data_IF_362661959387
#
_entry.id   IF_362661959387
#
_cell.length_a   1.000
_cell.length_b   1.000
_cell.length_c   1.000
_cell.angle_alpha   90.00
_cell.angle_beta   90.00
_cell.angle_gamma   90.00
#
_symmetry.space_group_name_H-M   'P 1'
#
loop_
_entity.id
_entity.type
_entity.pdbx_description
1 polymer ?
#
# COMPACT_ATOMS: atom_id res chain seq x y z
N UNK A 1 -33.91 10.27 -46.02
CA UNK A 1 -32.54 10.32 -45.08
C UNK A 1 -33.30 10.79 -43.67
N UNK A 2 -33.36 9.77 -42.96
CA UNK A 2 -34.17 9.74 -41.57
C UNK A 2 -33.54 9.19 -40.89
N UNK A 3 -33.13 10.08 -39.68
CA UNK A 3 -32.14 10.00 -38.69
C UNK A 3 -32.90 9.29 -37.64
N UNK A 4 -32.57 7.85 -37.12
CA UNK A 4 -32.70 6.85 -36.24
C UNK A 4 -32.61 7.75 -34.64
N UNK A 5 -33.69 8.18 -34.22
CA UNK A 5 -33.38 8.68 -33.03
C UNK A 5 -33.39 7.63 -31.73
N UNK A 6 -33.30 6.37 -32.10
CA UNK A 6 -33.96 5.40 -31.16
C UNK A 6 -32.71 5.11 -29.76
N UNK A 7 -31.67 5.31 -30.52
CA UNK A 7 -30.59 4.54 -29.26
C UNK A 7 -29.46 5.81 -28.35
N UNK A 8 -30.42 7.10 -28.82
CA UNK A 8 -29.27 8.05 -27.80
C UNK A 8 -29.51 7.90 -26.18
N UNK A 9 -28.82 7.27 -25.47
CA UNK A 9 -28.69 6.85 -24.21
C UNK A 9 -27.88 8.58 -23.42
N UNK A 10 -28.45 9.17 -23.47
CA UNK A 10 -27.47 10.45 -22.63
C UNK A 10 -27.66 10.05 -21.12
N UNK A 11 -26.27 9.20 -20.64
CA UNK A 11 -26.02 9.75 -19.06
C UNK A 11 -25.69 10.53 -18.74
N UNK A 12 -26.61 10.92 -17.69
CA UNK A 12 -26.85 12.21 -17.48
C UNK A 12 -25.67 11.60 -15.64
N UNK A 13 -24.98 12.06 -15.95
CA UNK A 13 -23.28 11.92 -14.84
C UNK A 13 -23.72 13.22 -14.11
N UNK A 14 -24.18 13.25 -12.87
CA UNK A 14 -24.31 14.47 -12.45
C UNK A 14 -22.77 14.67 -11.45
N UNK A 15 -21.91 15.45 -12.08
CA UNK A 15 -20.71 16.03 -11.63
C UNK A 15 -20.81 16.53 -10.48
N UNK A 16 -21.75 17.40 -9.64
CA UNK A 16 -21.61 18.12 -8.77
C UNK A 16 -21.80 17.42 -7.78
N UNK A 17 -23.09 16.22 -7.61
CA UNK A 17 -22.77 15.30 -6.95
C UNK A 17 -21.94 14.25 -6.84
N UNK A 18 -21.15 13.89 -7.94
CA UNK A 18 -20.13 13.25 -7.46
C UNK A 18 -18.96 14.17 -7.19
N UNK A 19 -18.53 15.17 -7.08
CA UNK A 19 -17.47 16.02 -6.70
C UNK A 19 -17.60 16.65 -5.22
N UNK A 20 -18.96 16.63 -4.67
CA UNK A 20 -19.28 16.94 -3.38
C UNK A 20 -18.92 15.57 -2.74
N UNK A 21 -19.09 14.53 -3.38
CA UNK A 21 -18.86 12.63 -2.38
C UNK A 21 -17.43 12.61 -2.10
N UNK A 22 -17.01 13.18 -3.38
CA UNK A 22 -15.53 13.28 -3.64
C UNK A 22 -15.17 13.86 -2.03
N UNK A 23 -15.32 15.34 -2.25
CA UNK A 23 -14.82 16.28 -1.58
C UNK A 23 -15.28 16.25 -0.16
N UNK A 24 -16.41 15.46 0.43
CA UNK A 24 -17.15 15.03 1.59
C UNK A 24 -16.12 13.75 2.33
N UNK A 25 -15.86 13.06 1.20
CA UNK A 25 -14.89 11.82 0.98
C UNK A 25 -13.34 11.64 1.44
N UNK A 26 -12.64 13.00 0.72
CA UNK A 26 -11.61 13.45 1.21
C UNK A 26 -11.40 14.56 2.42
N UNK A 27 -12.27 14.87 2.57
CA UNK A 27 -12.37 15.77 4.03
C UNK A 27 -12.86 14.61 5.07
N UNK A 28 -13.17 13.39 5.37
CA UNK A 28 -13.17 12.80 6.36
C UNK A 28 -12.34 12.68 7.00
N UNK A 29 -12.54 12.45 8.42
CA UNK A 29 -11.58 12.63 9.17
C UNK A 29 -10.89 11.17 9.57
N UNK A 30 -10.95 10.12 9.11
CA UNK A 30 -10.24 9.24 8.06
C UNK A 30 -9.42 9.33 6.91
N UNK A 31 -9.84 9.89 6.53
CA UNK A 31 -8.76 10.34 5.18
C UNK A 31 -7.98 11.54 5.86
N UNK A 32 -8.33 12.26 6.37
CA UNK A 32 -7.49 13.26 6.88
C UNK A 32 -6.13 12.46 7.83
N UNK A 33 -6.65 11.58 8.69
CA UNK A 33 -6.15 10.46 9.90
C UNK A 33 -5.04 9.64 9.18
N UNK A 34 -5.35 9.27 7.74
CA UNK A 34 -4.53 8.61 6.93
C UNK A 34 -3.44 9.03 6.12
N UNK A 35 -4.13 10.75 5.88
CA UNK A 35 -2.92 11.88 5.22
C UNK A 35 -1.65 11.97 6.03
N UNK A 36 -2.00 12.47 7.21
CA UNK A 36 -1.55 12.90 8.18
C UNK A 36 -0.25 11.62 8.61
N UNK A 37 -0.76 10.57 9.00
CA UNK A 37 -0.17 9.65 9.50
C UNK A 37 1.17 9.69 8.00
N UNK A 38 0.85 9.19 7.14
CA UNK A 38 1.45 9.50 5.62
C UNK A 38 3.11 10.10 5.59
N UNK A 39 2.16 11.78 6.03
CA UNK A 39 2.89 12.61 5.82
C UNK A 39 4.35 12.37 6.90
N UNK A 40 3.60 12.23 7.89
CA UNK A 40 4.62 11.98 9.26
C UNK A 40 6.06 11.00 9.42
N UNK A 41 5.03 9.63 8.21
CA UNK A 41 5.87 8.46 8.22
C UNK A 41 6.86 8.87 7.16
N UNK A 42 6.12 9.53 5.95
CA UNK A 42 7.95 9.45 4.86
C UNK A 42 8.73 10.90 5.29
N UNK A 43 8.42 11.83 6.35
CA UNK A 43 9.39 12.67 7.15
C UNK A 43 10.44 11.60 7.61
N UNK A 44 9.87 10.86 8.95
CA UNK A 44 10.40 10.13 9.46
C UNK A 44 10.97 8.86 8.71
N UNK A 45 10.55 8.50 7.61
CA UNK A 45 11.74 7.69 6.65
C UNK A 45 12.96 8.36 6.06
N UNK A 46 12.37 9.22 5.59
CA UNK A 46 13.54 10.08 5.18
C UNK A 46 14.95 10.86 6.39
N UNK A 47 14.46 11.15 7.10
CA UNK A 47 15.51 11.54 8.72
C UNK A 47 15.93 10.62 9.51
N UNK A 48 15.88 8.83 8.74
CA UNK A 48 16.64 7.96 9.43
C UNK A 48 16.22 7.99 10.50
N UNK A 49 14.83 8.06 11.28
CA UNK A 49 14.22 8.18 12.33
C UNK A 49 14.55 9.10 12.92
N UNK A 50 15.10 10.18 12.65
CA UNK A 50 14.36 11.29 13.91
C UNK A 50 13.06 11.35 13.98
N UNK A 51 12.92 11.69 15.01
CA UNK A 51 11.44 11.67 15.95
C UNK A 51 10.70 12.98 16.08
N UNK A 52 10.31 13.87 15.63
CA UNK A 52 9.29 14.69 15.80
C UNK A 52 8.24 14.04 16.59
N UNK A 53 7.94 14.07 18.51
CA UNK A 53 7.79 13.61 19.28
C UNK A 53 6.52 14.38 19.55
N UNK A 54 6.50 15.72 19.11
CA UNK A 54 5.53 16.81 18.68
C UNK A 54 4.09 15.88 18.40
N UNK A 55 4.44 16.26 16.81
CA UNK A 55 3.26 15.61 15.48
C UNK A 55 3.05 14.23 16.17
N UNK A 56 4.40 13.15 16.63
CA UNK A 56 3.94 11.63 16.86
C UNK A 56 2.64 11.88 18.30
N UNK A 57 2.82 12.73 18.93
CA UNK A 57 2.40 13.06 19.95
C UNK A 57 0.92 12.64 19.92
N UNK A 58 0.32 14.06 18.84
CA UNK A 58 -0.50 14.59 18.30
C UNK A 58 -1.47 13.66 17.26
N UNK A 59 -0.46 12.47 16.64
CA UNK A 59 -1.12 11.42 15.93
C UNK A 59 -1.41 10.83 16.62
N UNK A 60 -1.13 9.90 18.15
CA UNK A 60 -1.66 8.78 18.58
C UNK A 60 -2.54 9.49 19.30
N UNK A 61 -2.64 10.42 19.53
CA UNK A 61 -4.64 11.14 20.05
C UNK A 61 -5.29 10.93 18.91
N UNK A 62 -4.80 11.45 17.93
CA UNK A 62 -5.83 11.40 16.53
C UNK A 62 -6.36 9.76 16.38
N UNK A 63 -5.35 8.34 16.60
CA UNK A 63 -5.61 7.14 16.79
C UNK A 63 -6.23 6.95 18.06
N UNK A 64 -6.31 7.14 18.58
CA UNK A 64 -6.43 6.65 19.90
C UNK A 64 -7.87 5.97 20.21
N UNK A 65 -9.09 6.51 19.19
CA UNK A 65 -10.36 6.06 19.21
C UNK A 65 -10.17 4.97 18.13
N UNK A 66 -9.13 4.66 17.20
CA UNK A 66 -9.43 3.67 16.41
C UNK A 66 -9.30 2.66 16.40
N UNK A 67 -9.36 1.37 15.98
CA UNK A 67 -9.26 0.20 15.78
C UNK A 67 -7.78 -0.13 16.29
N UNK A 68 -6.74 0.55 16.05
CA UNK A 68 -4.91 0.34 16.20
C UNK A 68 -4.96 1.51 16.50
N UNK A 69 -4.73 1.55 18.27
CA UNK A 69 -4.35 2.59 18.69
C UNK A 69 -2.80 2.62 18.02
N UNK A 70 -1.91 3.82 18.00
CA UNK A 70 -0.83 4.49 17.77
C UNK A 70 0.71 3.86 19.65
N UNK A 71 1.35 3.13 18.73
CA UNK A 71 2.59 2.25 19.65
C UNK A 71 3.02 3.86 20.77
N UNK A 72 3.53 3.68 21.77
CA UNK A 72 4.37 4.80 22.32
C UNK A 72 5.18 4.92 21.31
N UNK A 73 6.12 4.37 20.73
CA UNK A 73 7.03 4.79 19.84
C UNK A 73 7.19 4.82 18.50
N UNK A 74 7.20 5.56 17.30
CA UNK A 74 7.46 5.15 16.19
C UNK A 74 8.11 4.23 15.31
N UNK A 75 9.33 3.17 16.17
CA UNK A 75 10.06 2.72 15.96
C UNK A 75 9.13 1.55 16.44
N UNK A 76 8.30 1.14 17.32
CA UNK A 76 7.64 -0.14 17.11
C UNK A 76 6.33 -0.59 16.04
N UNK A 77 6.56 0.30 14.94
CA UNK A 77 5.28 0.38 13.90
C UNK A 77 6.39 -0.35 13.05
N UNK A 78 5.74 -1.43 11.74
CA UNK A 78 6.01 -2.48 11.30
C UNK A 78 6.87 -1.58 9.99
N UNK A 79 7.88 -1.39 10.26
CA UNK A 79 9.21 -0.44 9.49
C UNK A 79 9.38 -1.06 8.23
N UNK A 80 9.28 -2.25 8.11
CA UNK A 80 9.38 -3.03 6.57
C UNK A 80 8.13 -3.20 5.79
N UNK A 81 7.05 -3.12 6.57
CA UNK A 81 5.70 -3.60 5.49
C UNK A 81 5.62 -1.74 5.05
N UNK A 82 5.74 -1.17 6.05
CA UNK A 82 4.96 0.16 5.95
C UNK A 82 5.80 0.98 4.91
N UNK A 83 7.08 0.58 5.07
CA UNK A 83 8.28 1.06 3.83
C UNK A 83 8.06 0.51 2.07
N UNK A 84 7.88 -0.53 2.26
CA UNK A 84 7.43 -1.32 1.55
C UNK A 84 5.94 -0.73 0.81
N UNK A 85 5.19 -1.03 1.30
CA UNK A 85 3.69 -0.36 0.68
C UNK A 85 3.59 1.40 -0.15
N UNK A 86 4.93 1.88 0.88
CA UNK A 86 4.45 3.37 0.60
C UNK A 86 5.53 3.35 -0.61
N UNK A 87 6.67 2.77 -0.88
CA UNK A 87 7.50 2.52 -1.85
C UNK A 87 7.21 1.78 -2.95
N UNK A 88 5.90 1.15 -3.37
CA UNK A 88 4.89 0.93 -4.17
C UNK A 88 3.74 1.93 -4.40
N UNK A 89 3.30 2.69 -3.34
CA UNK A 89 2.50 3.81 -3.78
C UNK A 89 3.44 5.12 -4.67
N UNK A 90 4.37 5.46 -4.06
CA UNK A 90 5.37 6.19 -4.34
C UNK A 90 6.37 6.15 -5.90
N UNK A 91 6.34 4.99 -5.79
CA UNK A 91 6.98 4.36 -7.15
C UNK A 91 8.34 4.26 -7.03
N UNK A 92 9.13 4.77 -5.55
CA UNK A 92 10.59 5.13 -5.36
C UNK A 92 10.68 4.19 -3.93
N UNK A 93 11.86 3.51 -4.04
CA UNK A 93 12.35 3.41 -2.49
C UNK A 93 11.92 4.06 -1.11
N UNK A 94 10.83 4.05 -0.29
CA UNK A 94 10.70 5.00 1.23
C UNK A 94 11.98 4.04 1.88
N UNK A 95 12.51 5.08 2.83
CA UNK A 95 13.21 4.13 4.13
C UNK A 95 14.49 3.47 4.03
N UNK A 96 14.68 3.06 2.53
CA UNK A 96 15.81 2.54 2.59
C UNK A 96 16.63 2.94 1.46
N UNK A 97 18.22 2.77 1.28
CA UNK A 97 18.77 3.60 0.69
C UNK A 97 19.28 2.90 -0.69
N UNK A 98 18.34 2.30 -1.31
CA UNK A 98 17.92 1.76 -2.91
C UNK A 98 17.64 2.96 -3.59
N UNK A 99 18.40 3.16 -5.05
CA UNK A 99 18.05 3.89 -5.92
C UNK A 99 17.32 3.74 -6.82
N UNK A 100 16.28 2.40 -7.13
CA UNK A 100 15.28 1.83 -7.91
C UNK A 100 14.09 1.37 -6.91
N UNK A 101 13.03 0.99 -7.90
CA UNK A 101 12.02 0.34 -6.63
C UNK A 101 12.01 -1.01 -7.09
N UNK A 102 12.37 -1.37 -8.20
CA UNK A 102 13.37 -2.73 -8.16
C UNK A 102 14.07 -3.48 -7.35
N UNK A 103 15.10 -2.81 -7.04
CA UNK A 103 16.08 -2.68 -6.19
C UNK A 103 15.32 -2.97 -4.67
N UNK A 104 14.59 -2.62 -4.07
CA UNK A 104 13.89 -2.93 -3.17
C UNK A 104 13.06 -3.97 -3.20
N UNK A 105 12.20 -4.13 -4.26
CA UNK A 105 11.61 -5.27 -4.37
C UNK A 105 12.44 -6.67 -4.65
N UNK A 106 13.94 -6.84 -5.14
CA UNK A 106 14.98 -8.02 -5.07
C UNK A 106 14.84 -8.21 -3.78
N UNK A 107 15.19 -6.92 -2.50
CA UNK A 107 15.71 -6.80 -1.18
C UNK A 107 13.93 -7.78 -0.94
N UNK A 108 13.05 -6.97 -0.63
CA UNK A 108 11.91 -7.84 -0.03
C UNK A 108 11.77 -9.50 -0.38
N UNK A 109 11.85 -9.36 -1.55
CA UNK A 109 11.31 -10.92 -2.11
C UNK A 109 12.74 -11.88 -1.67
N UNK A 110 13.93 -11.26 -1.00
CA UNK A 110 15.23 -12.22 -0.98
C UNK A 110 14.97 -12.24 0.75
N UNK A 111 14.85 -11.18 1.24
CA UNK A 111 15.61 -11.27 2.44
C UNK A 111 13.82 -11.03 3.96
N UNK A 112 12.97 -10.16 3.31
CA UNK A 112 11.39 -9.99 3.76
C UNK A 112 10.31 -10.69 3.39
N UNK A 113 10.27 -12.32 3.05
CA UNK A 113 9.18 -13.20 2.58
C UNK A 113 7.69 -12.98 2.69
N UNK A 114 7.66 -12.55 4.54
CA UNK A 114 6.36 -12.72 4.47
C UNK A 114 5.61 -11.36 4.07
N UNK A 115 6.49 -9.96 4.17
CA UNK A 115 5.89 -8.64 3.38
C UNK A 115 6.00 -8.96 2.06
N UNK A 116 6.36 -9.92 1.39
CA UNK A 116 5.94 -10.15 -0.32
C UNK A 116 4.79 -10.07 -0.85
N UNK A 117 3.63 -10.61 0.01
CA UNK A 117 2.51 -10.48 -0.76
C UNK A 117 1.92 -9.63 -0.77
N UNK A 118 1.96 -8.75 0.54
CA UNK A 118 1.31 -7.72 0.48
C UNK A 118 1.92 -6.44 -0.03
N UNK A 119 3.71 -6.71 -0.40
CA UNK A 119 3.80 -5.50 -1.14
C UNK A 119 3.62 -5.79 -2.99
N UNK A 120 3.38 -7.61 -3.34
CA UNK A 120 2.89 -7.64 -5.21
C UNK A 120 1.56 -7.15 -4.86
N UNK A 121 0.55 -7.15 -3.92
CA UNK A 121 -0.71 -6.22 -4.04
C UNK A 121 -0.45 -4.50 -4.07
N UNK A 122 0.07 -4.00 -3.76
CA UNK A 122 0.40 -2.81 -3.54
C UNK A 122 0.89 -2.50 -5.06
N UNK A 123 2.19 -3.37 -5.71
CA UNK A 123 2.72 -3.11 -6.88
C UNK A 123 1.33 -3.64 -7.92
N UNK A 124 0.75 -4.49 -8.07
CA UNK A 124 -0.55 -4.35 -8.78
C UNK A 124 -1.82 -3.29 -8.76
N UNK A 125 -2.14 -3.43 -7.23
CA UNK A 125 -2.42 -1.92 -7.36
C UNK A 125 -2.58 -0.56 -8.15
N UNK A 126 -0.69 0.00 -7.48
CA UNK A 126 -0.31 1.08 -8.21
C UNK A 126 0.22 1.28 -9.32
N UNK A 127 0.15 -0.26 -9.84
CA UNK A 127 0.04 -0.01 -11.83
C UNK A 127 1.85 0.20 -12.07
N UNK A 128 2.80 -0.41 -11.27
CA UNK A 128 4.03 -0.78 -11.08
C UNK A 128 4.71 -1.79 -11.96
N UNK A 129 4.23 -2.38 -12.71
CA UNK A 129 4.30 -3.53 -13.33
C UNK A 129 5.64 -3.15 -14.71
N UNK A 130 5.14 -1.97 -15.04
CA UNK A 130 6.27 -1.48 -16.76
C UNK A 130 7.40 -0.59 -16.29
N UNK A 131 7.21 -0.21 -14.83
CA UNK A 131 8.61 0.50 -14.24
C UNK A 131 9.05 -0.49 -13.58
N UNK A 132 8.64 -1.63 -13.15
CA UNK A 132 9.82 -2.61 -12.42
C UNK A 132 10.30 -3.40 -13.78
N UNK A 133 9.98 -3.57 -14.46
CA UNK A 133 10.43 -3.92 -15.87
C UNK A 133 11.19 -3.27 -16.87
N UNK A 134 10.99 -1.62 -16.53
CA UNK A 134 11.88 -1.11 -17.10
C UNK A 134 13.38 -0.64 -16.32
N UNK A 135 13.45 -1.27 -15.24
CA UNK A 135 13.93 -0.78 -14.28
C UNK A 135 15.07 -1.78 -13.20
N UNK A 136 14.38 -3.43 -14.40
CA UNK A 136 15.54 -4.21 -14.48
C UNK A 136 15.25 -5.42 -16.02
N UNK A 137 16.68 -4.66 -16.55
CA UNK A 137 16.80 -4.86 -17.82
C UNK A 137 17.35 -6.15 -18.01
N UNK A 138 17.99 -6.69 -17.17
CA UNK A 138 18.28 -8.30 -16.67
C UNK A 138 17.08 -9.25 -16.73
N UNK A 139 16.50 -8.87 -16.20
CA UNK A 139 14.87 -9.72 -16.21
C UNK A 139 15.17 -10.76 -15.19
N UNK A 140 16.18 -10.68 -13.86
CA UNK A 140 16.42 -11.27 -12.58
C UNK A 140 15.18 -11.54 -12.07
N UNK A 141 14.59 -9.86 -11.87
CA UNK A 141 13.03 -9.85 -11.34
C UNK A 141 12.01 -10.96 -11.90
N UNK A 142 11.44 -11.35 -13.07
CA UNK A 142 10.70 -12.00 -13.43
C UNK A 142 11.25 -13.28 -13.12
N UNK A 143 12.49 -13.65 -13.15
CA UNK A 143 12.92 -15.55 -12.64
C UNK A 143 12.60 -15.55 -11.11
N UNK A 144 12.81 -14.28 -10.50
CA UNK A 144 12.62 -14.62 -9.12
C UNK A 144 10.61 -14.68 -9.04
N UNK A 145 10.29 -14.18 -9.71
CA UNK A 145 8.70 -14.18 -9.43
C UNK A 145 7.95 -15.58 -10.06
N UNK A 146 9.12 -16.31 -10.70
CA UNK A 146 8.23 -17.45 -11.00
C UNK A 146 8.76 -18.51 -9.79
N UNK A 147 9.70 -18.07 -9.17
CA UNK A 147 10.70 -18.56 -7.84
C UNK A 147 9.51 -18.64 -6.45
N UNK A 148 9.44 -17.07 -6.39
CA UNK A 148 8.38 -16.86 -4.92
C UNK A 148 7.16 -17.41 -5.13
N UNK A 149 6.12 -17.76 -6.57
CA UNK A 149 5.26 -17.75 -6.81
C UNK A 149 4.98 -19.57 -7.06
N UNK A 150 6.16 -20.27 -7.16
CA UNK A 150 6.35 -21.75 -7.18
C UNK A 150 6.50 -22.11 -5.39
N UNK A 151 7.13 -21.32 -4.53
CA UNK A 151 7.40 -21.38 -3.12
C UNK A 151 5.90 -21.35 -2.97
N UNK A 152 5.10 -20.23 -2.91
CA UNK A 152 3.74 -19.55 -2.52
C UNK A 152 2.68 -20.96 -2.76
N UNK A 153 2.73 -21.18 -4.15
CA UNK A 153 1.90 -22.30 -4.68
C UNK A 153 2.34 -23.93 -3.86
N UNK A 154 3.26 -24.36 -3.21
CA UNK A 154 3.16 -25.55 -2.78
C UNK A 154 3.74 -24.87 -0.70
N UNK A 155 2.85 -24.10 -0.79
CA UNK A 155 2.50 -23.48 0.94
C UNK A 155 3.73 -23.56 1.35
N UNK A 156 5.10 -23.10 0.93
CA UNK A 156 6.23 -22.95 1.93
C UNK A 156 6.34 -21.56 2.88
N UNK A 157 6.00 -22.31 4.11
CA UNK A 157 5.33 -21.33 5.25
C UNK A 157 6.21 -19.97 5.43
N UNK A 158 7.55 -20.13 4.75
CA UNK A 158 8.35 -18.74 5.02
C UNK A 158 7.61 -17.46 4.04
N UNK A 159 6.43 -17.97 3.80
CA UNK A 159 6.12 -16.70 2.44
C UNK A 159 4.75 -16.37 3.29
N UNK A 160 4.15 -17.31 4.34
CA UNK A 160 2.78 -16.70 5.25
C UNK A 160 3.10 -15.12 5.47
N UNK A 161 1.99 -14.39 5.42
CA UNK A 161 1.65 -12.96 5.42
C UNK A 161 2.38 -12.56 6.99
N UNK A 162 2.83 -11.75 7.22
CA UNK A 162 2.41 -10.88 8.65
C UNK A 162 1.28 -10.22 8.63
N UNK A 163 0.76 -11.07 9.50
CA UNK A 163 -0.46 -10.10 9.79
C UNK A 163 -0.75 -9.74 11.23
N UNK A 164 0.58 -9.37 12.05
CA UNK A 164 0.43 -8.84 13.00
C UNK A 164 -0.07 -7.38 13.20
N UNK A 165 -0.19 -6.85 12.14
CA UNK A 165 -0.33 -5.56 11.95
C UNK A 165 -1.49 -5.03 11.17
N UNK A 166 -2.34 -6.38 10.56
CA UNK A 166 -3.13 -6.09 9.70
C UNK A 166 -4.25 -4.88 9.56
N UNK A 167 -4.79 -4.53 11.15
CA UNK A 167 -5.25 -3.51 11.28
C UNK A 167 -5.00 -2.35 10.85
N UNK A 168 -3.70 -1.66 11.26
CA UNK A 168 -2.92 -0.48 10.50
C UNK A 168 -2.90 -0.84 9.38
N UNK A 169 -2.47 -1.71 8.34
CA UNK A 169 -2.61 -1.19 7.62
C UNK A 169 -3.66 -1.38 6.47
N UNK A 170 -4.65 -1.92 7.11
CA UNK A 170 -6.02 -1.92 6.36
C UNK A 170 -7.15 -0.57 6.43
N UNK A 171 -6.13 -0.41 7.90
CA UNK A 171 -6.56 1.52 8.04
C UNK A 171 -6.42 2.78 7.19
N UNK A 172 -4.69 2.21 7.08
CA UNK A 172 -3.86 2.76 6.21
C UNK A 172 -3.81 2.77 4.61
N UNK A 173 -4.40 1.70 4.33
CA UNK A 173 -4.09 1.14 2.75
C UNK A 173 -5.61 0.74 2.52
N UNK A 174 -6.66 1.52 2.81
CA UNK A 174 -8.00 0.75 2.68
C UNK A 174 -8.14 -0.23 1.17
N UNK A 175 -7.58 0.26 0.03
CA UNK A 175 -7.68 0.65 -1.22
C UNK A 175 -7.31 -1.06 -1.67
N UNK A 176 -6.48 -1.23 -0.66
CA UNK A 176 -5.15 -2.31 -1.26
C UNK A 176 -6.24 -4.14 -1.14
N UNK A 177 -7.04 -3.95 -0.46
CA UNK A 177 -7.64 -5.16 -0.07
C UNK A 177 -7.12 -6.64 -0.15
N UNK A 178 -6.16 -6.43 0.95
CA UNK A 178 -4.91 -6.74 1.64
C UNK A 178 -5.22 -8.48 1.93
N UNK A 179 -6.62 -8.37 2.56
CA UNK A 179 -6.99 -9.88 3.60
C UNK A 179 -8.50 -10.79 3.33
N UNK A 180 -9.09 -9.99 2.50
CA UNK A 180 -10.23 -10.44 2.27
C UNK A 180 -10.03 -11.76 1.33
N UNK A 181 -9.03 -11.98 0.85
CA UNK A 181 -8.84 -13.31 -0.20
C UNK A 181 -8.76 -14.13 0.70
N UNK A 182 -8.54 -13.84 1.60
CA UNK A 182 -8.24 -15.33 2.61
C UNK A 182 -9.36 -16.27 2.85
N UNK A 183 -10.60 -15.63 2.92
CA UNK A 183 -11.80 -16.61 3.37
C UNK A 183 -12.79 -17.05 2.43
N UNK A 184 -11.65 -16.89 1.07
CA UNK A 184 -12.38 -17.53 -0.10
C UNK A 184 -11.54 -19.30 -0.34
N UNK A 185 -10.43 -19.34 -0.17
CA UNK A 185 -9.67 -20.35 0.08
C UNK A 185 -10.11 -21.65 1.10
N UNK A 186 -11.07 -21.29 1.92
CA UNK A 186 -11.37 -22.35 2.73
C UNK A 186 -12.96 -22.80 2.70
N UNK A 187 -13.33 -22.56 1.00
CA UNK A 187 -14.83 -22.72 0.90
C UNK A 187 -14.33 -23.72 -0.79
#
# INVERSE_FOLDING_TARGET
MTLDLANQRAFYFDYDKALQIWQKQESSPETLRRKTFEAFWLDYAVDRGSVDYKTWGELRKQFSQSPYPLPEFPSYLPRTILNALYSAKYGHPVGWNYSTLVEAAHWIASAQKPVLQVFRRALQFYNRAEQIKAEDPTGKWRQKVKMYKSAISRGDPSYLPDTSHHELIEMLFPELDIFELSSELES
#
